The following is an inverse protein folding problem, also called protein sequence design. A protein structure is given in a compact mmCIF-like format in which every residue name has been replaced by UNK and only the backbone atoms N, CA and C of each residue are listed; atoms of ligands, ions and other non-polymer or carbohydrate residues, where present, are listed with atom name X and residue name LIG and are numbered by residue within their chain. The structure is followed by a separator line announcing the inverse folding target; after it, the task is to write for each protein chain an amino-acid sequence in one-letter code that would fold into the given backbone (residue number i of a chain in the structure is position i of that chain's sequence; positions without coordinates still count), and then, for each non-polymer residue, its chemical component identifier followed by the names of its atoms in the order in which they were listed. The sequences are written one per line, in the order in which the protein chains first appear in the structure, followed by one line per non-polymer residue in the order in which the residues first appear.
data_IF_119806711472
#
_entry.id   IF_119806711472
#
_cell.length_a   1.000
_cell.length_b   1.000
_cell.length_c   1.000
_cell.angle_alpha   90.00
_cell.angle_beta   90.00
_cell.angle_gamma   90.00
#
_symmetry.space_group_name_H-M   'P 1'
#
loop_
_entity.id
_entity.type
_entity.pdbx_description
1 polymer ?
#
# COMPACT_ATOMS: atom_id res chain seq x y z
N UNK A 1 45.91 41.71 -14.18
CA UNK A 1 44.61 42.34 -14.21
C UNK A 1 44.05 40.91 -14.55
N UNK A 2 43.25 40.33 -13.54
CA UNK A 2 42.27 39.22 -14.31
C UNK A 2 41.15 39.42 -15.21
N UNK A 3 41.06 38.63 -16.67
CA UNK A 3 39.88 39.39 -17.26
C UNK A 3 38.39 38.84 -16.77
N UNK A 4 37.75 40.16 -17.26
CA UNK A 4 36.32 39.58 -16.80
C UNK A 4 35.60 38.88 -17.52
N UNK A 5 35.90 38.31 -18.20
CA UNK A 5 35.07 36.94 -18.78
C UNK A 5 35.75 35.31 -17.94
N UNK A 6 36.99 35.80 -17.72
CA UNK A 6 37.49 34.52 -16.82
C UNK A 6 37.08 34.46 -15.13
N UNK A 7 36.55 35.98 -14.81
CA UNK A 7 35.24 35.92 -13.32
C UNK A 7 34.22 35.90 -13.44
N UNK A 8 33.77 35.72 -14.67
CA UNK A 8 32.43 35.41 -15.18
C UNK A 8 32.04 34.01 -14.91
N UNK A 9 33.23 33.27 -15.78
CA UNK A 9 33.07 31.63 -15.46
C UNK A 9 33.15 31.03 -14.39
N UNK A 10 34.24 31.64 -13.57
CA UNK A 10 34.50 31.14 -11.93
C UNK A 10 32.99 31.56 -11.57
N UNK A 11 32.31 32.25 -11.69
CA UNK A 11 31.07 32.76 -11.03
C UNK A 11 29.79 31.29 -11.48
N UNK A 12 30.05 31.10 -12.49
CA UNK A 12 29.10 30.12 -13.42
C UNK A 12 29.32 28.83 -12.73
N UNK A 13 30.76 28.40 -12.66
CA UNK A 13 31.23 27.06 -12.03
C UNK A 13 30.67 27.21 -10.77
N UNK A 14 31.36 28.09 -9.62
CA UNK A 14 30.58 28.29 -8.56
C UNK A 14 29.05 28.23 -8.51
N UNK A 15 28.31 28.41 -9.02
CA UNK A 15 26.75 28.53 -9.14
C UNK A 15 26.07 26.92 -9.61
N UNK A 16 27.11 26.70 -10.20
CA UNK A 16 26.36 25.39 -11.19
C UNK A 16 27.13 24.05 -10.04
N UNK A 17 28.37 24.42 -9.43
CA UNK A 17 28.47 23.10 -8.16
C UNK A 17 27.45 23.38 -6.98
N UNK A 18 26.86 24.50 -6.79
CA UNK A 18 25.97 24.93 -5.55
C UNK A 18 24.50 23.91 -5.68
N UNK A 19 24.45 24.27 -7.31
CA UNK A 19 22.64 24.04 -7.57
C UNK A 19 22.66 21.86 -7.82
N UNK A 20 23.98 21.46 -8.05
CA UNK A 20 24.19 20.04 -8.31
C UNK A 20 24.09 19.35 -6.81
N UNK A 21 24.69 20.45 -6.09
CA UNK A 21 24.97 19.70 -4.59
C UNK A 21 23.59 20.03 -3.65
N UNK A 22 22.54 20.96 -4.52
CA UNK A 22 21.31 21.29 -3.97
C UNK A 22 20.08 19.99 -4.79
N UNK A 23 20.58 19.75 -6.16
CA UNK A 23 19.85 18.81 -6.58
C UNK A 23 19.82 17.24 -6.13
N UNK A 24 21.25 16.85 -5.84
CA UNK A 24 21.28 15.70 -5.09
C UNK A 24 20.99 15.86 -3.69
N UNK A 25 20.57 16.74 -2.69
CA UNK A 25 19.89 16.38 -1.27
C UNK A 25 18.10 16.50 -2.17
N UNK A 26 17.66 17.47 -2.97
CA UNK A 26 16.09 16.91 -3.67
C UNK A 26 16.11 15.57 -3.67
N UNK A 27 16.90 15.17 -4.25
CA UNK A 27 16.63 13.50 -5.05
C UNK A 27 16.94 12.69 -3.74
N UNK A 28 17.84 13.08 -2.89
CA UNK A 28 17.81 11.76 -1.69
C UNK A 28 16.68 12.15 -0.95
N UNK A 29 16.02 13.77 -0.86
CA UNK A 29 14.62 13.86 -0.17
C UNK A 29 13.27 13.04 -0.71
N UNK A 30 13.42 13.00 -2.26
CA UNK A 30 12.13 12.35 -3.10
C UNK A 30 12.77 10.70 -2.57
N UNK A 31 13.44 10.47 -2.87
CA UNK A 31 14.04 8.74 -2.81
C UNK A 31 13.34 8.29 -1.16
N UNK A 32 13.55 9.15 -0.14
CA UNK A 32 12.96 8.98 1.01
C UNK A 32 11.37 8.80 1.18
N UNK A 33 10.73 9.89 0.30
CA UNK A 33 9.15 9.51 0.05
C UNK A 33 8.65 8.81 -0.53
N UNK A 34 9.28 8.58 -1.54
CA UNK A 34 8.94 6.79 -2.73
C UNK A 34 9.07 6.04 -1.85
N UNK A 35 10.36 5.72 -1.04
CA UNK A 35 10.50 4.48 -0.14
C UNK A 35 9.24 4.41 1.13
N UNK A 36 8.60 5.48 1.80
CA UNK A 36 7.55 5.97 2.90
C UNK A 36 6.52 5.59 2.25
N UNK A 37 6.01 5.95 0.30
CA UNK A 37 4.84 5.48 -0.36
C UNK A 37 4.32 4.00 -0.44
N UNK A 38 5.58 3.54 -1.06
CA UNK A 38 5.82 2.05 -1.11
C UNK A 38 5.27 1.57 -0.28
N UNK A 39 5.98 1.71 1.06
CA UNK A 39 5.36 0.91 2.64
C UNK A 39 4.01 0.89 2.70
N UNK A 40 3.94 2.38 2.84
CA UNK A 40 2.27 2.67 3.02
C UNK A 40 1.23 2.07 1.49
N UNK A 41 1.36 1.67 1.07
CA UNK A 41 0.80 0.88 -0.32
C UNK A 41 0.86 -0.45 -0.54
N UNK A 42 1.72 -0.83 0.19
CA UNK A 42 1.95 -2.37 0.81
C UNK A 42 1.11 -2.94 1.35
N UNK A 43 0.82 -4.05 1.38
CA UNK A 43 -0.22 -5.01 2.58
C UNK A 43 1.14 -5.57 3.93
N UNK A 44 0.17 -5.05 5.09
CA UNK A 44 0.81 -5.35 6.16
C UNK A 44 1.18 -6.95 6.71
N UNK A 45 -0.06 -7.82 5.90
CA UNK A 45 0.11 -9.16 5.96
C UNK A 45 1.20 -9.93 4.85
N UNK A 46 1.30 -9.58 3.69
CA UNK A 46 1.98 -10.48 2.82
C UNK A 46 2.96 -9.53 1.86
N UNK A 47 3.49 -8.37 2.50
CA UNK A 47 4.57 -7.77 2.34
C UNK A 47 4.85 -7.17 0.72
N UNK A 48 2.93 -7.38 0.04
CA UNK A 48 3.51 -7.16 -1.70
C UNK A 48 2.64 -6.17 -1.73
N UNK A 49 2.61 -5.01 -3.08
CA UNK A 49 1.74 -4.48 -3.31
C UNK A 49 0.28 -4.16 -2.62
N UNK A 50 -0.51 -3.96 -2.23
CA UNK A 50 -2.10 -3.75 -1.45
C UNK A 50 -3.12 -4.18 -2.78
N UNK A 51 -2.91 -5.51 -3.01
CA UNK A 51 -3.70 -5.67 -4.51
C UNK A 51 -5.15 -5.43 -3.65
N UNK A 52 -6.13 -4.73 -4.28
CA UNK A 52 -7.67 -4.86 -4.26
C UNK A 52 -7.56 -4.66 -2.62
N UNK A 53 -7.21 -3.36 -2.01
CA UNK A 53 -7.26 -2.79 -0.50
C UNK A 53 -8.70 -2.96 0.07
N UNK A 54 -8.99 -3.65 1.28
CA UNK A 54 -10.00 -3.63 1.95
C UNK A 54 -9.69 -3.04 2.99
N UNK A 55 -10.56 -1.74 3.58
CA UNK A 55 -10.24 -1.61 4.80
C UNK A 55 -11.69 -2.06 5.60
N UNK A 56 -10.70 -2.34 7.05
CA UNK A 56 -11.40 -3.04 7.77
C UNK A 56 -12.12 -2.29 9.10
N UNK A 57 -12.87 -3.00 9.79
CA UNK A 57 -13.61 -1.94 10.50
C UNK A 57 -12.84 -1.11 11.54
N UNK A 58 -11.55 -1.62 11.74
CA UNK A 58 -10.64 -0.89 12.68
C UNK A 58 -9.86 0.05 11.89
N UNK A 59 -10.30 0.27 10.43
CA UNK A 59 -9.70 1.23 9.94
C UNK A 59 -8.24 1.02 9.06
N UNK A 60 -7.31 -0.07 9.37
CA UNK A 60 -6.62 -1.03 8.89
C UNK A 60 -6.89 -1.12 7.10
N UNK A 61 -5.77 -1.39 6.41
CA UNK A 61 -6.15 -2.13 5.06
C UNK A 61 -5.95 -3.54 4.87
N UNK A 62 -6.52 -4.48 4.60
CA UNK A 62 -5.44 -5.95 4.23
C UNK A 62 -5.75 -6.27 2.55
N UNK A 63 -5.12 -6.59 1.70
CA UNK A 63 -5.51 -7.14 0.63
C UNK A 63 -6.82 -8.36 0.78
N UNK A 64 -7.29 -7.83 -0.31
CA UNK A 64 -8.34 -9.11 -0.92
C UNK A 64 -7.94 -10.60 -0.63
N UNK A 65 -7.15 -10.89 -1.17
CA UNK A 65 -6.22 -12.41 -1.01
C UNK A 65 -5.68 -12.65 0.11
N UNK A 66 -5.14 -12.09 1.17
CA UNK A 66 -5.02 -12.17 2.65
C UNK A 66 -6.13 -12.44 3.17
N UNK A 67 -7.33 -11.74 3.06
CA UNK A 67 -8.51 -11.83 3.24
C UNK A 67 -9.13 -13.29 3.54
N UNK A 68 -9.29 -13.15 1.77
CA UNK A 68 -9.23 -14.99 1.69
C UNK A 68 -8.37 -16.17 1.68
N UNK A 69 -7.44 -15.66 2.31
CA UNK A 69 -6.38 -16.88 2.56
C UNK A 69 -6.67 -17.11 4.02
N UNK A 70 -7.27 -16.03 4.83
CA UNK A 70 -7.43 -16.27 6.78
C UNK A 70 -8.79 -17.15 6.49
N UNK A 71 -9.57 -16.49 5.87
CA UNK A 71 -10.92 -17.04 5.76
C UNK A 71 -10.60 -18.33 5.65
N UNK A 72 -10.42 -19.17 4.34
CA UNK A 72 -10.25 -20.14 3.55
C UNK A 72 -9.21 -21.03 5.18
N UNK A 73 -8.04 -20.57 5.57
CA UNK A 73 -7.26 -21.03 6.55
C UNK A 73 -8.08 -21.63 7.72
N UNK A 74 -8.85 -20.76 8.30
CA UNK A 74 -10.16 -20.97 9.29
C UNK A 74 -11.38 -21.78 9.04
N UNK A 75 -11.45 -21.36 7.76
CA UNK A 75 -13.03 -22.87 6.81
C UNK A 75 -11.88 -24.46 7.20
N UNK A 76 -10.78 -24.17 7.14
CA UNK A 76 -9.89 -25.81 7.07
C UNK A 76 -9.56 -25.92 8.39
N UNK A 77 -9.55 -25.22 9.52
CA UNK A 77 -9.49 -25.30 10.71
C UNK A 77 -10.30 -25.13 11.60
N UNK A 78 -12.18 -25.26 10.81
CA UNK A 78 -13.37 -25.40 11.97
C UNK A 78 -13.15 -24.51 12.81
N UNK A 79 -12.56 -23.25 12.35
CA UNK A 79 -12.78 -21.65 12.80
C UNK A 79 -13.80 -20.66 11.92
N UNK A 80 -14.00 -20.39 13.07
CA UNK A 80 -15.67 -19.02 12.01
C UNK A 80 -15.24 -17.95 11.93
N UNK A 81 -15.83 -17.84 10.65
CA UNK A 81 -15.13 -16.95 9.91
C UNK A 81 -15.27 -15.43 10.60
N UNK A 82 -16.11 -15.36 11.32
CA UNK A 82 -16.46 -13.75 12.54
C UNK A 82 -15.25 -13.88 13.41
N UNK A 83 -14.49 -14.86 13.66
CA UNK A 83 -13.19 -14.71 14.62
C UNK A 83 -12.31 -13.92 13.78
N UNK A 84 -12.45 -14.15 12.63
CA UNK A 84 -11.20 -13.17 11.85
C UNK A 84 -10.73 -12.07 12.63
N UNK A 85 -9.41 -11.38 12.67
CA UNK A 85 -8.79 -10.50 12.99
C UNK A 85 -8.06 -9.79 12.11
N UNK A 86 -7.99 -8.40 12.13
CA UNK A 86 -7.18 -7.85 11.57
C UNK A 86 -5.32 -8.02 11.77
N UNK A 87 -4.52 -7.88 10.67
CA UNK A 87 -3.58 -8.56 10.75
C UNK A 87 -2.51 -7.93 11.31
N UNK A 88 -2.79 -6.51 11.17
CA UNK A 88 -2.12 -5.12 12.04
C UNK A 88 -2.37 -5.21 13.30
N UNK A 89 -3.68 -4.78 13.85
CA UNK A 89 -3.98 -4.32 15.33
C UNK A 89 -4.04 -5.26 16.15
N UNK A 90 -4.46 -6.57 15.32
CA UNK A 90 -5.51 -7.83 15.99
C UNK A 90 -6.93 -7.71 16.09
N UNK A 91 -7.52 -6.53 16.10
CA UNK A 91 -8.91 -6.15 16.34
C UNK A 91 -9.69 -7.11 15.18
N UNK A 92 -10.97 -7.33 16.04
CA UNK A 92 -12.06 -8.41 15.39
C UNK A 92 -12.44 -7.94 13.99
N UNK A 93 -12.61 -8.61 13.25
CA UNK A 93 -13.45 -8.16 11.76
C UNK A 93 -14.91 -8.43 12.33
N UNK A 94 -15.76 -7.27 12.74
CA UNK A 94 -16.69 -7.55 12.77
C UNK A 94 -18.01 -7.30 12.20
N UNK A 95 -17.64 -6.67 10.80
CA UNK A 95 -18.47 -6.26 9.73
C UNK A 95 -17.86 -6.88 8.61
N UNK A 96 -18.29 -6.60 7.31
CA UNK A 96 -17.56 -6.85 5.93
C UNK A 96 -16.63 -5.35 5.95
N UNK A 97 -15.34 -6.03 5.05
CA UNK A 97 -14.30 -5.16 4.73
C UNK A 97 -15.43 -4.46 3.30
N UNK A 98 -14.49 -3.24 3.38
CA UNK A 98 -14.71 -2.34 2.14
C UNK A 98 -13.81 -1.85 1.01
N UNK A 99 -14.09 -2.20 -0.15
CA UNK A 99 -12.95 -2.05 -1.28
C UNK A 99 -12.23 -0.46 -1.30
N UNK A 100 -11.58 -0.47 -0.99
CA UNK A 100 -11.70 1.04 -1.44
C UNK A 100 -10.51 1.35 -2.57
N UNK A 101 -11.34 1.94 -3.58
CA UNK A 101 -10.94 1.84 -4.88
C UNK A 101 -10.07 3.26 -5.11
N UNK A 102 -9.66 4.37 -4.69
CA UNK A 102 -8.93 5.23 -4.23
C UNK A 102 -7.47 4.92 -3.71
N UNK A 103 -7.50 3.93 -2.52
CA UNK A 103 -5.91 3.35 -2.59
C UNK A 103 -5.59 2.57 -3.75
N UNK A 104 -6.88 1.65 -3.71
CA UNK A 104 -6.60 0.48 -5.44
C UNK A 104 -5.60 1.79 -6.43
N UNK A 105 -5.95 2.96 -6.58
CA UNK A 105 -5.52 3.39 -8.10
C UNK A 105 -4.39 3.69 -7.40
N UNK A 106 -3.77 4.20 -5.87
CA UNK A 106 -2.41 4.77 -5.45
C UNK A 106 -1.51 3.35 -5.58
N UNK A 107 -2.27 2.54 -5.33
CA UNK A 107 -1.16 1.10 -5.61
C UNK A 107 -0.86 0.69 -7.11
N UNK A 108 -2.04 1.22 -7.92
CA UNK A 108 -1.55 0.81 -9.34
C UNK A 108 -0.97 1.79 -10.07
N UNK A 109 -0.94 3.21 -9.59
CA UNK A 109 0.35 4.15 -10.16
C UNK A 109 1.49 3.60 -10.13
N UNK A 110 1.60 3.42 -8.32
CA UNK A 110 3.04 2.77 -7.74
C UNK A 110 3.64 1.65 -8.70
N UNK A 111 2.81 0.63 -8.86
CA UNK A 111 3.30 -0.45 -9.75
C UNK A 111 3.11 0.06 -11.29
N UNK A 112 2.67 0.85 -11.88
CA UNK A 112 2.79 0.75 -13.42
C UNK A 112 4.57 1.22 -12.99
N UNK A 113 4.39 2.39 -12.47
CA UNK A 113 5.93 2.94 -12.25
C UNK A 113 7.27 2.24 -12.07
N UNK A 114 6.76 1.31 -10.77
CA UNK A 114 7.67 0.55 -10.74
C UNK A 114 8.00 -0.51 -12.15
N UNK A 115 7.05 -0.90 -12.76
CA UNK A 115 7.54 -2.15 -14.06
C UNK A 115 6.63 -3.15 -13.45
N UNK A 116 6.03 -3.12 -11.68
CA UNK A 116 5.15 -4.24 -11.48
C UNK A 116 4.10 -4.27 -12.20
N UNK A 117 3.97 -5.98 -12.75
CA UNK A 117 2.77 -6.50 -13.49
C UNK A 117 1.35 -6.53 -12.20
N UNK A 118 0.28 -5.54 -12.48
CA UNK A 118 -1.15 -5.39 -12.03
C UNK A 118 -1.76 -6.94 -11.83
N UNK A 119 -2.42 -7.15 -11.17
CA UNK A 119 -2.85 -8.67 -11.33
C UNK A 119 -4.38 -8.53 -11.83
N UNK A 120 -4.99 -9.36 -12.16
CA UNK A 120 -6.00 -9.38 -12.82
C UNK A 120 -7.38 -9.12 -11.26
N UNK A 121 -7.74 -8.07 -11.53
CA UNK A 121 -8.99 -8.36 -10.44
C UNK A 121 -10.12 -9.08 -10.50
N UNK A 122 -10.90 -9.61 -9.81
CA UNK A 122 -12.44 -10.20 -9.58
C UNK A 122 -13.19 -9.32 -8.60
N UNK A 123 -14.33 -9.12 -9.09
CA UNK A 123 -15.08 -8.52 -7.74
C UNK A 123 -15.16 -9.47 -6.43
N UNK A 124 -14.59 -8.37 -5.20
CA UNK A 124 -14.73 -8.29 -3.85
C UNK A 124 -15.89 -9.10 -3.40
N UNK A 125 -16.39 -9.99 -2.63
CA UNK A 125 -17.31 -11.02 -2.43
C UNK A 125 -17.08 -11.31 -0.64
N UNK A 126 -17.68 -10.62 0.57
CA UNK A 126 -17.72 -10.99 1.25
C UNK A 126 -18.92 -11.76 1.54
N UNK A 127 -19.34 -12.78 2.94
CA UNK A 127 -17.98 -13.61 3.24
C UNK A 127 -17.86 -14.58 1.90
N UNK A 128 -16.17 -15.19 2.05
CA UNK A 128 -16.20 -16.09 0.67
C UNK A 128 -17.02 -17.23 0.65
N UNK A 129 -16.83 -17.78 -0.75
CA UNK A 129 -17.38 -18.70 -1.05
C UNK A 129 -17.50 -19.46 -0.15
N UNK A 130 -18.44 -20.77 0.84
CA UNK A 130 -18.43 -21.92 0.91
C UNK A 130 -18.22 -21.59 2.52
N UNK A 131 -18.79 -20.39 3.25
CA UNK A 131 -19.08 -20.24 4.68
C UNK A 131 -19.62 -20.31 4.89
N UNK A 132 -20.42 -21.26 5.91
CA UNK A 132 -21.57 -21.74 5.96
C UNK A 132 -22.26 -20.88 6.54
N UNK A 133 -24.19 -20.97 6.24
CA UNK A 133 -24.93 -19.76 6.17
C UNK A 133 -25.06 -19.81 7.93
N UNK A 134 -24.25 -20.51 8.23
CA UNK A 134 -25.04 -20.70 10.44
C UNK A 134 -25.45 -19.23 11.30
N UNK A 135 -26.77 -18.97 10.72
CA UNK A 135 -27.41 -18.73 11.76
C UNK A 135 -26.81 -18.06 12.86
N UNK A 136 -27.16 -16.63 12.69
CA UNK A 136 -27.66 -15.47 13.93
C UNK A 136 -27.38 -14.27 13.49
N UNK A 137 -28.06 -13.19 13.05
CA UNK A 137 -29.21 -11.84 13.09
C UNK A 137 -28.51 -12.20 14.54
N UNK A 138 -27.15 -11.44 15.11
CA UNK A 138 -27.52 -10.50 16.29
C UNK A 138 -26.77 -9.49 16.47
N UNK A 139 -27.38 -8.65 15.20
CA UNK A 139 -27.37 -6.82 15.15
C UNK A 139 -27.68 -7.04 16.57
N UNK A 140 -26.74 -6.39 17.94
CA UNK A 140 -27.31 -5.20 18.97
C UNK A 140 -26.72 -4.36 18.79
#
# INVERSE_FOLDING_TARGET
MLNISVVKVAGIEKQLAEALEELDAAKEKIGRYEAAVEEDLSCDVCTLPAWQPCILPCGHSMCADCLYEDARHRRLSGRAIYSMKCGYCRSRITRAPIVSFDWQRRVDAMALEKGIPIPKRNPFKWPPAGTPKNHRSRIV
#
